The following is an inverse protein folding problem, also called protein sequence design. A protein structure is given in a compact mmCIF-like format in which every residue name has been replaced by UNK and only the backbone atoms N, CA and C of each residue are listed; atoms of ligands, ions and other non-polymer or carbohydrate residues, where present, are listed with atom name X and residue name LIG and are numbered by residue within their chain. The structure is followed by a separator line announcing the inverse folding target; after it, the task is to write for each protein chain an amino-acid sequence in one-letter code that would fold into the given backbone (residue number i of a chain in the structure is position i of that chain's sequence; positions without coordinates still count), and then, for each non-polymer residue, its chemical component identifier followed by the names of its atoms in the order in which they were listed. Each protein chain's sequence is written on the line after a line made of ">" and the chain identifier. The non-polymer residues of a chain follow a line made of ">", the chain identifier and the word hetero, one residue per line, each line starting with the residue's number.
data_IF_021351814969
#
_entry.id   IF_021351814969
#
_cell.length_a   1.000
_cell.length_b   1.000
_cell.length_c   1.000
_cell.angle_alpha   90.00
_cell.angle_beta   90.00
_cell.angle_gamma   90.00
#
_symmetry.space_group_name_H-M   'P 1'
#
loop_
_entity.id
_entity.type
_entity.pdbx_description
1 polymer ?
#
# COMPACT_ATOMS: atom_id res chain seq x y z
N UNK A 1 -14.74 14.13 0.67
CA UNK A 1 -13.39 14.74 1.30
C UNK A 1 -12.59 13.60 1.38
N UNK A 2 -11.27 14.03 0.67
CA UNK A 2 -10.00 13.53 0.19
C UNK A 2 -8.89 14.48 0.01
N UNK A 3 -9.54 15.93 -0.13
CA UNK A 3 -8.40 16.85 0.31
C UNK A 3 -6.89 16.44 0.79
N UNK A 4 -5.70 16.58 -0.28
CA UNK A 4 -4.68 16.75 1.03
C UNK A 4 -3.81 14.70 0.60
N UNK A 5 -4.83 13.81 -0.05
CA UNK A 5 -4.39 12.44 -0.16
C UNK A 5 -3.74 12.29 -1.75
N UNK A 6 -2.59 12.12 -1.65
CA UNK A 6 -2.04 11.30 -2.97
C UNK A 6 -3.01 10.39 -3.52
N UNK A 7 -2.80 10.34 -4.71
CA UNK A 7 -3.50 9.46 -5.71
C UNK A 7 -2.68 7.64 -4.54
N UNK A 8 -1.66 7.24 -4.40
CA UNK A 8 -1.00 6.18 -3.68
C UNK A 8 -1.73 6.12 -2.84
N UNK A 9 -2.11 6.98 -1.61
CA UNK A 9 -2.43 7.68 -0.56
C UNK A 9 -3.87 6.88 -0.36
N UNK A 10 -5.12 7.38 -1.33
CA UNK A 10 -6.22 6.99 -1.68
C UNK A 10 -6.34 5.39 -1.85
N UNK A 11 -5.49 5.07 -3.06
CA UNK A 11 -5.18 3.66 -2.86
C UNK A 11 -5.07 2.41 -1.97
N UNK A 12 -4.47 2.92 -1.58
CA UNK A 12 -3.98 2.13 0.26
C UNK A 12 -5.19 1.95 1.41
N UNK A 13 -5.45 2.98 1.09
CA UNK A 13 -6.65 3.01 1.97
C UNK A 13 -7.74 2.21 1.75
N UNK A 14 -8.25 2.74 0.20
CA UNK A 14 -9.71 1.69 -0.31
C UNK A 14 -9.03 0.42 -0.30
N UNK A 15 -7.89 -0.45 -0.66
CA UNK A 15 -7.76 -1.68 -0.59
C UNK A 15 -7.15 -2.17 0.59
N UNK A 16 -6.84 -1.31 1.66
CA UNK A 16 -6.77 -2.29 3.33
C UNK A 16 -7.66 -2.57 3.75
N UNK A 17 -9.10 -1.38 3.52
CA UNK A 17 -10.15 -2.07 3.70
C UNK A 17 -11.10 -3.10 3.21
N UNK A 18 -10.64 -3.40 1.82
CA UNK A 18 -10.69 -4.55 1.59
C UNK A 18 -10.44 -5.99 2.13
N UNK A 19 -9.14 -5.84 2.37
CA UNK A 19 -8.26 -7.17 2.99
C UNK A 19 -7.76 -6.66 4.16
N UNK A 20 -8.42 -5.64 5.19
CA UNK A 20 -8.18 -5.98 6.72
C UNK A 20 -6.38 -5.42 6.45
N UNK A 21 -5.76 -5.66 5.97
CA UNK A 21 -4.05 -4.82 5.87
C UNK A 21 -3.82 -4.56 4.39
N UNK A 22 -2.64 -4.02 4.85
CA UNK A 22 -2.21 -3.90 3.21
C UNK A 22 -0.63 -3.90 3.49
N UNK A 23 0.29 -4.65 2.78
CA UNK A 23 1.64 -5.29 2.57
C UNK A 23 2.20 -4.14 1.35
N UNK A 24 3.84 -3.69 2.07
CA UNK A 24 4.39 -3.29 0.38
C UNK A 24 4.70 -4.18 -0.37
N UNK A 25 4.58 -5.28 -0.35
CA UNK A 25 5.07 -6.45 -1.49
C UNK A 25 3.68 -6.57 -2.19
N UNK A 26 2.58 -6.91 -1.41
CA UNK A 26 1.13 -6.67 -2.33
C UNK A 26 0.81 -5.35 -2.76
N UNK A 27 1.25 -3.42 -2.38
CA UNK A 27 1.39 -2.72 -3.39
C UNK A 27 2.31 -2.70 -4.29
N UNK A 28 3.35 -3.07 -4.26
CA UNK A 28 4.04 -2.82 -5.56
C UNK A 28 3.33 -3.94 -6.45
N UNK A 29 3.03 -5.24 -6.57
CA UNK A 29 2.29 -5.99 -7.36
C UNK A 29 0.80 -5.22 -8.00
N UNK A 30 -0.06 -4.81 -7.16
CA UNK A 30 -1.77 -4.22 -6.87
C UNK A 30 -1.43 -2.88 -8.15
N UNK A 31 -0.56 -1.93 -7.56
CA UNK A 31 -0.23 -0.59 -7.46
C UNK A 31 0.50 -0.08 -8.76
N UNK A 32 2.13 -1.10 -8.62
CA UNK A 32 2.88 -0.94 -9.86
C UNK A 32 3.11 -1.85 -10.56
N UNK A 33 2.43 -2.71 -10.53
CA UNK A 33 2.41 -3.92 -11.46
C UNK A 33 3.51 -4.76 -11.63
N UNK A 34 4.45 -4.63 -10.88
CA UNK A 34 5.46 -5.69 -10.23
C UNK A 34 5.18 -6.99 -10.05
N UNK A 35 5.39 -8.11 -11.27
CA UNK A 35 5.30 -9.30 -11.42
C UNK A 35 6.10 -10.26 -9.85
N UNK A 36 5.73 -10.65 -9.00
CA UNK A 36 6.47 -11.78 -8.63
C UNK A 36 7.03 -12.40 -9.05
N UNK A 37 9.12 -12.72 -8.33
CA UNK A 37 9.47 -13.78 -9.25
C UNK A 37 9.46 -15.38 -8.74
N UNK A 38 8.00 -15.81 -8.04
CA UNK A 38 6.88 -16.62 -7.91
C UNK A 38 5.50 -16.77 -7.86
N UNK A 39 4.83 -17.26 -9.08
CA UNK A 39 3.56 -16.67 -8.99
C UNK A 39 2.68 -17.46 -7.69
N UNK A 40 3.33 -18.11 -6.72
CA UNK A 40 2.28 -18.65 -6.06
C UNK A 40 3.26 -17.86 -4.84
N UNK A 41 3.54 -16.84 -4.63
CA UNK A 41 4.49 -16.17 -3.32
C UNK A 41 2.82 -15.57 -2.34
N UNK A 42 2.57 -15.89 -1.15
CA UNK A 42 1.61 -15.88 -0.86
C UNK A 42 1.81 -14.24 -0.38
N UNK A 43 0.79 -13.28 -0.36
CA UNK A 43 1.22 -11.57 0.45
C UNK A 43 2.52 -11.07 0.78
N UNK A 44 2.75 -12.00 1.70
CA UNK A 44 3.77 -11.94 2.99
C UNK A 44 5.37 -12.48 2.53
N UNK A 45 5.15 -13.19 1.05
CA UNK A 45 6.53 -14.30 1.23
C UNK A 45 7.18 -13.26 -0.24
N UNK A 46 6.40 -12.49 -1.58
CA UNK A 46 6.36 -12.30 -2.61
C UNK A 46 7.61 -12.11 -2.62
N UNK A 47 8.44 -12.71 -3.42
CA UNK A 47 10.23 -12.12 -3.95
C UNK A 47 10.33 -11.74 -4.98
N UNK A 48 10.74 -10.51 -5.84
CA UNK A 48 10.79 -9.70 -6.70
C UNK A 48 12.25 -10.03 -7.28
N UNK A 49 12.54 -10.14 -9.02
CA UNK A 49 13.66 -10.53 -9.59
C UNK A 49 13.73 -8.85 -10.01
N UNK A 50 14.77 -8.36 -9.39
CA UNK A 50 14.94 -7.31 -9.01
C UNK A 50 16.19 -6.72 -9.98
N UNK A 51 16.48 -7.80 -10.51
CA UNK A 51 17.34 -7.59 -11.93
C UNK A 51 15.93 -7.22 -13.20
N UNK A 52 15.19 -8.19 -12.94
CA UNK A 52 14.20 -8.34 -14.10
C UNK A 52 13.29 -6.68 -14.35
N UNK A 53 12.94 -6.13 -12.55
CA UNK A 53 12.60 -4.65 -12.77
C UNK A 53 13.10 -3.55 -13.16
N UNK A 54 14.67 -4.10 -12.63
CA UNK A 54 15.38 -2.69 -12.83
C UNK A 54 15.58 -2.33 -11.27
N UNK A 55 16.29 -2.63 -10.06
CA UNK A 55 17.20 -1.80 -9.68
C UNK A 55 16.59 -0.18 -9.02
N UNK A 56 16.94 0.57 -9.69
CA UNK A 56 16.32 1.86 -9.77
C UNK A 56 14.86 2.08 -9.34
N UNK A 57 13.91 1.31 -10.23
CA UNK A 57 12.98 1.37 -10.38
C UNK A 57 12.29 0.81 -8.92
N UNK A 58 12.89 -0.36 -8.70
CA UNK A 58 11.99 -1.35 -7.27
C UNK A 58 12.23 -0.08 -6.23
N UNK A 59 13.28 0.32 -6.44
CA UNK A 59 14.02 1.26 -4.76
C UNK A 59 12.94 2.06 -4.92
N UNK A 60 12.51 3.09 -5.86
CA UNK A 60 11.93 4.23 -5.96
C UNK A 60 10.26 3.84 -5.88
N UNK A 61 10.19 2.84 -5.88
CA UNK A 61 8.31 2.89 -6.05
C UNK A 61 8.42 1.89 -4.07
N UNK A 62 9.24 1.02 -3.90
CA UNK A 62 9.56 0.81 -2.01
C UNK A 62 9.48 2.14 -1.38
N UNK A 63 10.40 2.98 -1.58
CA UNK A 63 10.51 4.81 -1.50
C UNK A 63 9.10 5.07 -1.04
N UNK A 64 8.47 5.18 -2.17
CA UNK A 64 6.80 5.89 -2.45
C UNK A 64 6.28 5.28 -1.92
N UNK A 65 6.21 3.86 -1.42
CA UNK A 65 5.46 2.80 -0.85
C UNK A 65 5.03 3.15 0.90
N UNK A 66 6.56 3.43 1.48
CA UNK A 66 6.92 3.56 2.73
C UNK A 66 6.39 5.01 3.11
N UNK A 67 6.66 6.23 2.15
CA UNK A 67 6.81 7.25 2.73
C UNK A 67 5.11 7.42 2.77
N UNK A 68 4.38 6.98 1.49
CA UNK A 68 2.52 6.81 1.62
C UNK A 68 2.15 6.23 3.09
N UNK A 69 2.92 5.19 3.59
CA UNK A 69 2.42 4.30 5.06
C UNK A 69 2.95 5.77 6.42
N UNK A 70 3.93 6.27 6.30
CA UNK A 70 4.52 6.83 7.03
C UNK A 70 3.13 8.16 7.00
N UNK A 71 3.29 8.42 6.11
CA UNK A 71 1.96 9.71 5.82
C UNK A 71 0.77 9.69 6.33
N UNK A 72 -0.07 8.39 6.05
CA UNK A 72 -1.13 7.91 6.38
C UNK A 72 -1.05 7.65 8.16
N UNK A 73 0.13 6.77 8.44
CA UNK A 73 0.08 7.05 10.01
C UNK A 73 0.49 8.36 10.57
N UNK A 74 1.05 9.33 10.69
CA UNK A 74 0.85 10.56 11.00
C UNK A 74 -0.04 11.21 10.82
N UNK A 75 -1.07 10.91 10.21
CA UNK A 75 -2.57 11.45 9.85
C UNK A 75 -3.18 10.88 10.87
N UNK A 76 -3.28 9.85 11.69
CA UNK A 76 -3.71 8.76 12.27
C UNK A 76 -4.67 7.92 11.46
N UNK A 77 -4.63 7.46 10.15
CA UNK A 77 -5.77 7.40 8.96
C UNK A 77 -5.16 5.61 9.35
N UNK A 78 -4.03 5.11 9.34
CA UNK A 78 -3.51 3.68 9.44
C UNK A 78 -2.59 3.51 10.74
N UNK A 79 -2.36 2.43 11.40
CA UNK A 79 -1.33 1.91 12.32
C UNK A 79 -0.30 1.18 11.34
N UNK A 80 1.38 1.64 11.25
CA UNK A 80 1.92 0.71 10.39
C UNK A 80 2.61 -0.26 11.51
N UNK A 81 2.23 -1.34 10.99
CA UNK A 81 3.41 -2.69 11.51
C UNK A 81 4.92 -3.26 11.01
N UNK A 82 5.80 -2.56 11.25
CA UNK A 82 7.12 -3.05 10.51
C UNK A 82 7.31 -4.60 10.41
N UNK A 83 7.45 -4.97 8.91
CA UNK A 83 7.38 -6.61 7.98
C UNK A 83 6.18 -6.61 8.03
N UNK A 84 5.12 -6.08 8.33
CA UNK A 84 3.48 -6.41 8.54
C UNK A 84 2.82 -5.51 6.87
N UNK A 85 3.18 -4.34 7.68
CA UNK A 85 2.30 -3.17 6.36
C UNK A 85 1.74 -2.24 7.29
N UNK A 86 0.39 -1.80 6.69
CA UNK A 86 -0.31 -1.32 7.61
C UNK A 86 -1.69 -2.10 7.94
N UNK A 87 -2.14 -1.44 8.79
CA UNK A 87 -3.29 -1.62 9.06
C UNK A 87 -4.36 -0.28 9.04
N UNK A 88 -5.60 0.01 9.35
CA UNK A 88 -6.42 1.17 9.00
C UNK A 88 -7.31 0.93 10.64
N UNK A 89 -6.74 2.81 11.11
CA UNK A 89 -7.89 2.98 11.95
C UNK A 89 -9.12 3.41 11.92
N UNK A 90 -10.33 2.96 12.83
CA UNK A 90 -12.03 3.76 12.67
C UNK A 90 -11.68 5.13 11.71
N UNK A 91 -10.73 5.78 11.87
CA UNK A 91 -10.79 7.14 11.20
C UNK A 91 -10.67 6.19 9.74
N UNK A 92 -9.28 5.70 9.64
CA UNK A 92 -8.85 5.27 8.21
C UNK A 92 -9.75 4.73 7.87
N UNK A 93 -11.17 3.75 8.07
CA UNK A 93 -12.08 3.17 7.63
C UNK A 93 -12.85 4.05 7.25
N UNK A 94 -12.82 4.84 7.41
CA UNK A 94 -14.48 6.06 7.96
C UNK A 94 -14.05 6.67 6.23
N UNK A 95 -12.43 7.11 6.39
CA UNK A 95 -12.32 7.84 5.00
C UNK A 95 -12.17 7.03 3.73
N UNK A 96 -11.81 5.72 3.75
CA UNK A 96 -11.84 4.71 3.16
C UNK A 96 -13.26 4.44 2.52
N UNK A 97 -13.98 4.83 3.16
CA UNK A 97 -15.69 4.41 2.69
C UNK A 97 -16.06 6.22 1.92
N UNK A 98 -16.00 6.79 2.57
CA UNK A 98 -16.11 8.37 1.99
C UNK A 98 -15.53 8.11 0.48
N UNK A 99 -14.41 7.48 0.25
CA UNK A 99 -13.50 7.72 -0.75
C UNK A 99 -14.34 6.57 -1.86
N UNK A 100 -14.67 5.80 -1.24
CA UNK A 100 -15.71 4.58 -2.27
C UNK A 100 -16.67 5.30 -2.98
N UNK A 101 -17.52 5.77 -1.63
CA UNK A 101 -18.83 5.69 -1.76
C UNK A 101 -19.51 7.51 -2.17
N UNK A 102 -18.28 8.17 -2.70
CA UNK A 102 -17.94 9.69 -3.35
C UNK A 102 -17.30 9.83 -4.37
N UNK A 103 -16.86 8.29 -4.86
CA UNK A 103 -16.39 8.76 -6.35
C UNK A 103 -17.27 8.86 -7.35
#
# INVERSE_FOLDING_TARGET
>A
MAKGLSELQRFILCEARKTGDMTNRRLLVTYYGFEPADRYSRSYKINFDVGQIGKARYNAASVAVVKAFNRLAARGLARRVYNHGIYLTNVGMGMAKSILDGG
#
